data_IF_419396841159
#
_entry.id   IF_419396841159
#
_cell.length_a   1.000
_cell.length_b   1.000
_cell.length_c   1.000
_cell.angle_alpha   90.00
_cell.angle_beta   90.00
_cell.angle_gamma   90.00
#
_symmetry.space_group_name_H-M   'P 1'
#
loop_
_entity.id
_entity.type
_entity.pdbx_description
1 polymer ?
#
# COMPACT_ATOMS: atom_id res chain seq x y z
N UNK A 1 7.34 31.37 -24.57
CA UNK A 1 5.94 29.93 -24.22
C UNK A 1 7.16 28.82 -24.17
N UNK A 2 7.27 28.49 -22.63
CA UNK A 2 8.02 27.39 -22.90
C UNK A 2 7.22 25.91 -23.12
N UNK A 3 7.76 25.26 -24.35
CA UNK A 3 7.21 23.69 -24.59
C UNK A 3 6.51 22.84 -23.34
N UNK A 4 5.45 22.48 -23.68
CA UNK A 4 5.00 21.63 -22.68
C UNK A 4 6.14 19.99 -22.39
N UNK A 5 6.72 19.69 -21.54
CA UNK A 5 6.95 18.50 -21.71
C UNK A 5 6.12 17.64 -21.82
N UNK A 6 6.59 16.72 -23.20
CA UNK A 6 5.71 15.49 -23.05
C UNK A 6 6.01 14.50 -22.47
N UNK A 7 5.12 13.49 -22.32
CA UNK A 7 4.88 12.07 -21.62
C UNK A 7 5.65 11.77 -21.45
N UNK A 8 6.13 10.75 -20.59
CA UNK A 8 7.44 9.52 -20.27
C UNK A 8 6.65 8.49 -22.09
N UNK A 9 5.81 8.35 -22.26
CA UNK A 9 4.91 7.75 -22.59
C UNK A 9 4.79 7.79 -24.06
N UNK A 10 4.33 9.31 -24.50
CA UNK A 10 5.05 9.98 -25.55
C UNK A 10 6.45 10.16 -26.42
N UNK A 11 7.04 9.93 -25.08
CA UNK A 11 8.73 10.14 -25.35
C UNK A 11 8.98 8.85 -26.08
N UNK A 12 8.88 7.57 -25.59
CA UNK A 12 8.66 6.82 -25.81
C UNK A 12 8.33 6.23 -26.90
N UNK A 13 7.17 6.48 -27.32
CA UNK A 13 6.39 6.42 -28.30
C UNK A 13 6.88 6.67 -29.57
N UNK A 14 7.50 8.31 -29.90
CA UNK A 14 7.90 9.22 -30.65
C UNK A 14 9.30 8.34 -30.87
N UNK A 15 9.97 8.07 -29.89
CA UNK A 15 11.32 7.25 -30.19
C UNK A 15 11.08 5.99 -31.10
N UNK A 16 10.40 4.88 -30.41
CA UNK A 16 9.93 4.30 -31.36
C UNK A 16 9.63 3.86 -32.82
N UNK A 17 8.44 4.97 -33.39
CA UNK A 17 8.01 5.47 -34.62
C UNK A 17 9.91 6.06 -35.15
N UNK A 18 10.25 6.86 -35.10
CA UNK A 18 11.73 7.38 -34.88
C UNK A 18 12.86 6.49 -35.92
N UNK A 19 13.00 5.51 -35.24
CA UNK A 19 13.95 3.90 -34.89
C UNK A 19 13.32 3.19 -36.37
N UNK A 20 11.95 3.19 -35.87
CA UNK A 20 11.39 2.58 -37.15
C UNK A 20 11.37 2.80 -38.56
N UNK A 21 11.27 4.13 -38.66
CA UNK A 21 11.50 5.11 -39.53
C UNK A 21 13.06 4.91 -40.50
N UNK A 22 14.13 4.81 -39.93
CA UNK A 22 15.61 4.90 -39.70
C UNK A 22 15.56 3.85 -40.33
N UNK A 23 15.05 2.55 -40.05
CA UNK A 23 15.54 1.05 -40.36
C UNK A 23 14.96 1.39 -41.89
N UNK A 24 13.48 1.24 -41.84
CA UNK A 24 12.24 1.09 -42.89
C UNK A 24 12.41 2.19 -44.32
N UNK A 25 13.06 3.43 -43.87
CA UNK A 25 13.26 3.77 -45.15
C UNK A 25 14.74 4.10 -45.84
N UNK A 26 15.26 3.71 -46.81
CA UNK A 26 16.50 4.22 -47.37
C UNK A 26 17.15 4.67 -47.27
N UNK A 27 16.58 6.14 -47.49
CA UNK A 27 16.55 7.12 -47.79
C UNK A 27 16.89 8.05 -46.59
N UNK A 28 16.32 7.90 -45.43
CA UNK A 28 16.80 8.57 -43.94
C UNK A 28 17.85 6.95 -43.49
N UNK A 29 17.99 5.53 -43.63
CA UNK A 29 18.86 5.40 -43.42
C UNK A 29 20.34 5.81 -43.77
N UNK A 30 20.72 6.21 -45.07
CA UNK A 30 21.51 6.64 -45.65
C UNK A 30 22.40 8.25 -45.40
N UNK A 31 21.05 9.28 -44.63
CA UNK A 31 21.49 10.35 -44.46
C UNK A 31 22.00 9.79 -42.71
N UNK A 32 21.12 9.06 -42.24
CA UNK A 32 22.03 8.43 -40.66
C UNK A 32 23.27 8.45 -40.74
N UNK A 33 23.49 7.27 -41.93
CA UNK A 33 24.87 6.63 -41.97
C UNK A 33 26.06 7.73 -42.53
N UNK A 34 25.42 8.19 -43.25
CA UNK A 34 26.44 9.77 -43.61
C UNK A 34 26.54 10.89 -41.90
N UNK A 35 25.97 10.74 -41.06
CA UNK A 35 26.40 10.89 -39.75
C UNK A 35 26.43 10.15 -38.51
N UNK A 36 27.17 8.73 -38.59
CA UNK A 36 27.88 8.21 -38.39
C UNK A 36 27.05 7.20 -37.37
N UNK A 37 25.60 7.37 -37.93
CA UNK A 37 24.48 6.20 -36.99
C UNK A 37 24.37 5.14 -38.35
N UNK A 38 25.05 4.22 -38.48
CA UNK A 38 25.32 2.83 -39.26
C UNK A 38 23.91 2.09 -38.33
N UNK A 39 23.88 0.61 -39.35
CA UNK A 39 22.86 0.08 -38.61
C UNK A 39 23.46 -1.10 -37.02
N UNK A 40 24.54 -1.28 -36.87
CA UNK A 40 24.14 -1.60 -35.84
C UNK A 40 24.40 -0.27 -34.73
N UNK A 41 24.58 0.79 -35.03
CA UNK A 41 24.37 1.99 -33.53
C UNK A 41 22.79 2.50 -33.50
N UNK A 42 22.20 1.99 -34.99
CA UNK A 42 20.53 2.00 -34.88
C UNK A 42 19.60 0.71 -34.12
N UNK A 43 20.36 -0.34 -34.38
CA UNK A 43 19.88 -1.51 -33.44
C UNK A 43 20.85 -1.24 -31.78
N UNK A 44 21.45 -1.06 -31.69
CA UNK A 44 21.79 -0.43 -30.21
C UNK A 44 20.44 0.33 -29.69
N UNK A 45 19.97 1.40 -30.43
CA UNK A 45 18.75 2.20 -30.16
C UNK A 45 18.03 1.70 -29.55
N UNK A 46 17.53 0.38 -30.77
CA UNK A 46 16.35 -0.44 -30.87
C UNK A 46 16.45 -0.93 -29.74
N UNK A 47 17.21 -1.89 -29.05
CA UNK A 47 17.88 -2.64 -27.99
C UNK A 47 17.26 -1.57 -26.81
N UNK A 48 17.89 -0.73 -26.39
CA UNK A 48 17.62 0.37 -25.36
C UNK A 48 16.29 1.02 -25.20
N UNK A 49 15.58 0.99 -26.74
CA UNK A 49 14.06 1.22 -26.39
C UNK A 49 13.43 0.58 -26.02
N UNK A 50 13.42 -1.11 -26.74
CA UNK A 50 12.33 -2.36 -26.06
C UNK A 50 13.04 -2.31 -24.62
N UNK A 51 14.20 -2.39 -23.61
CA UNK A 51 14.55 -2.13 -22.89
C UNK A 51 13.49 -1.18 -21.69
N UNK A 52 13.92 0.11 -22.24
CA UNK A 52 12.90 1.55 -21.93
C UNK A 52 11.32 0.68 -21.56
N UNK A 53 10.94 0.71 -22.75
CA UNK A 53 9.56 -0.10 -22.67
C UNK A 53 9.14 -1.20 -21.96
N UNK A 54 9.92 -2.28 -21.36
CA UNK A 54 10.02 -3.21 -20.77
C UNK A 54 9.70 -2.55 -19.10
N UNK A 55 10.76 -1.53 -18.81
CA UNK A 55 10.94 -1.05 -17.40
C UNK A 55 9.64 -0.04 -17.38
N UNK A 56 9.08 0.61 -18.19
CA UNK A 56 8.49 1.43 -18.15
C UNK A 56 6.92 0.84 -18.06
N UNK A 57 6.92 -0.70 -18.89
CA UNK A 57 5.94 -1.57 -18.80
C UNK A 57 5.68 -1.56 -17.17
N UNK A 58 6.86 -2.55 -16.45
CA UNK A 58 7.10 -2.58 -15.11
C UNK A 58 6.36 -1.40 -14.32
N UNK A 59 7.04 -1.03 -14.72
CA UNK A 59 6.76 0.44 -13.41
C UNK A 59 5.24 1.02 -13.57
N UNK A 60 4.63 0.65 -14.36
CA UNK A 60 2.66 1.28 -14.35
C UNK A 60 2.63 -0.03 -13.80
N UNK A 61 2.02 -1.06 -13.77
CA UNK A 61 1.95 -2.52 -13.29
C UNK A 61 2.43 -2.29 -11.59
N UNK A 62 3.67 -1.83 -11.21
CA UNK A 62 3.40 -1.65 -9.71
C UNK A 62 2.93 -0.36 -8.92
N UNK A 63 2.50 0.43 -9.89
CA UNK A 63 2.01 2.16 -9.54
C UNK A 63 0.96 1.51 -9.29
N UNK A 64 0.04 0.56 -10.42
CA UNK A 64 -1.08 0.39 -10.29
C UNK A 64 -1.69 -0.73 -9.24
N UNK A 65 -0.67 -1.59 -9.04
CA UNK A 65 -0.85 -2.62 -7.51
C UNK A 65 -0.25 -2.05 -6.22
N UNK A 66 0.50 -0.91 -6.38
CA UNK A 66 0.44 -0.30 -5.33
C UNK A 66 -0.60 0.71 -4.81
N UNK A 67 -1.07 1.13 -5.54
CA UNK A 67 -2.73 1.80 -5.91
C UNK A 67 -3.62 1.11 -5.13
N UNK A 68 -3.82 0.20 -5.77
CA UNK A 68 -4.84 -0.53 -5.18
C UNK A 68 -4.69 -1.14 -3.72
N UNK A 69 -3.41 -1.83 -3.50
CA UNK A 69 -3.00 -2.34 -1.79
C UNK A 69 -3.66 -0.67 -0.64
N UNK A 70 -2.71 0.41 -0.98
CA UNK A 70 -2.80 1.56 -0.69
C UNK A 70 -4.61 1.80 -0.37
N UNK A 71 -5.49 1.35 -1.31
CA UNK A 71 -7.10 1.72 -1.62
C UNK A 71 -7.33 0.26 -0.11
N UNK A 72 -7.06 -0.44 -0.76
CA UNK A 72 -7.48 -1.82 0.53
C UNK A 72 -7.31 -1.29 1.93
N UNK A 73 -5.79 -0.98 2.16
CA UNK A 73 -5.11 -0.49 3.44
C UNK A 73 -6.05 0.79 4.08
N UNK A 74 -6.21 1.83 3.18
CA UNK A 74 -7.35 3.02 4.13
C UNK A 74 -8.54 2.75 4.09
N UNK A 75 -9.02 2.01 3.39
CA UNK A 75 -10.13 1.28 3.50
C UNK A 75 -10.46 0.58 5.13
N UNK A 76 -9.73 0.00 4.97
CA UNK A 76 -9.03 -1.37 6.42
C UNK A 76 -9.28 -0.27 7.28
N UNK A 77 -7.84 0.91 7.43
CA UNK A 77 -7.86 1.95 8.35
C UNK A 77 -9.18 2.54 9.08
N UNK A 78 -9.89 3.23 7.39
CA UNK A 78 -10.91 3.90 8.12
C UNK A 78 -11.38 3.13 8.79
N UNK A 79 -11.86 2.02 8.65
CA UNK A 79 -12.96 0.93 9.58
C UNK A 79 -12.68 0.63 10.60
N UNK A 80 -11.74 0.54 10.43
CA UNK A 80 -10.79 0.36 11.96
C UNK A 80 -10.94 1.35 13.03
N UNK A 81 -10.13 2.64 12.34
CA UNK A 81 -10.60 4.11 13.45
C UNK A 81 -12.04 4.36 13.49
N UNK A 82 -13.08 4.26 12.71
CA UNK A 82 -14.35 4.62 12.95
C UNK A 82 -14.69 3.55 14.61
N UNK A 83 -14.55 2.36 13.78
CA UNK A 83 -15.06 1.11 15.37
C UNK A 83 -14.61 1.49 16.53
N UNK A 84 -13.14 1.70 16.60
CA UNK A 84 -12.26 2.15 17.79
C UNK A 84 -12.92 3.54 18.50
N UNK A 85 -13.06 4.64 17.46
CA UNK A 85 -13.70 5.94 18.12
C UNK A 85 -15.18 5.65 18.82
N UNK A 86 -16.11 4.72 18.19
CA UNK A 86 -16.99 4.07 18.73
C UNK A 86 -16.88 3.15 19.95
N UNK A 87 -16.23 2.37 19.77
CA UNK A 87 -15.86 1.40 21.27
C UNK A 87 -14.88 2.07 22.43
N UNK A 88 -14.08 2.91 22.02
CA UNK A 88 -13.73 4.36 22.89
C UNK A 88 -14.46 5.00 23.61
N UNK A 89 -15.56 5.93 22.95
CA UNK A 89 -16.77 6.42 23.71
C UNK A 89 -17.61 5.75 24.32
N UNK A 90 -18.05 4.14 23.89
CA UNK A 90 -18.76 3.56 24.63
C UNK A 90 -18.01 3.14 26.00
N UNK A 91 -16.65 2.93 26.12
CA UNK A 91 -15.71 2.66 27.19
C UNK A 91 -15.34 3.32 28.03
N UNK A 92 -15.52 4.40 27.86
CA UNK A 92 -15.70 5.91 28.67
C UNK A 92 -16.54 6.48 29.21
N UNK A 93 -17.47 6.25 28.92
CA UNK A 93 -18.94 6.38 29.43
C UNK A 93 -19.36 4.78 30.28
N UNK A 94 -18.94 3.74 30.15
CA UNK A 94 -19.14 2.49 30.95
C UNK A 94 -18.43 2.44 32.21
N UNK A 95 -17.48 2.97 32.00
CA UNK A 95 -16.15 2.77 32.79
C UNK A 95 -15.90 4.60 34.10
N UNK A 96 -16.86 5.54 33.69
CA UNK A 96 -16.44 6.75 34.07
C UNK A 96 -16.49 7.08 35.26
N UNK A 97 -16.76 5.92 35.99
CA UNK A 97 -16.65 5.45 37.79
C UNK A 97 -15.63 4.84 37.98
N UNK A 98 -14.98 4.44 37.13
CA UNK A 98 -13.31 3.42 36.93
C UNK A 98 -12.17 4.39 36.55
N UNK A 99 -11.73 4.97 37.34
CA UNK A 99 -10.45 5.33 37.14
C UNK A 99 -9.34 4.42 36.53
N UNK A 100 -9.47 3.28 37.71
CA UNK A 100 -8.37 2.32 37.15
C UNK A 100 -8.25 1.54 35.92
N UNK A 101 -9.54 1.12 35.50
CA UNK A 101 -10.05 0.55 34.30
C UNK A 101 -9.80 1.49 33.06
N UNK A 102 -10.18 2.75 33.43
CA UNK A 102 -9.40 4.13 32.02
C UNK A 102 -7.85 3.76 31.85
N UNK A 103 -7.73 4.05 32.87
CA UNK A 103 -5.82 4.37 33.23
C UNK A 103 -5.32 2.57 32.17
N UNK A 104 -5.77 1.48 32.70
CA UNK A 104 -5.51 0.27 31.95
C UNK A 104 -6.07 0.18 30.28
N UNK A 105 -6.94 0.62 30.03
CA UNK A 105 -7.40 0.80 28.78
C UNK A 105 -6.68 1.87 27.75
N UNK A 106 -6.07 2.89 28.45
CA UNK A 106 -5.26 4.09 28.13
C UNK A 106 -6.26 5.22 27.21
N UNK A 107 -7.46 5.34 28.24
CA UNK A 107 -9.04 6.06 28.13
C UNK A 107 -8.04 7.38 27.84
N UNK A 108 -7.77 7.87 29.56
CA UNK A 108 -7.17 9.28 30.31
C UNK A 108 -6.50 9.93 29.43
N UNK A 109 -6.17 9.56 28.22
CA UNK A 109 -5.15 10.58 27.00
C UNK A 109 -6.08 10.95 25.72
N UNK A 110 -5.44 11.89 24.77
CA UNK A 110 -5.92 11.90 23.51
C UNK A 110 -5.49 10.72 22.69
N UNK A 111 -6.37 10.44 21.68
CA UNK A 111 -6.28 9.53 20.92
C UNK A 111 -4.34 10.19 19.81
N UNK A 112 -3.23 9.90 19.56
CA UNK A 112 -2.41 9.98 19.19
C UNK A 112 -2.49 10.11 17.63
N UNK A 113 -2.06 11.23 16.86
CA UNK A 113 -2.07 11.19 15.01
C UNK A 113 -1.65 10.32 14.43
N UNK A 114 0.13 9.93 14.79
CA UNK A 114 0.93 9.01 14.41
C UNK A 114 0.30 7.98 14.16
N UNK A 115 0.52 7.73 12.89
CA UNK A 115 0.03 6.12 12.83
C UNK A 115 0.74 5.04 13.27
N UNK A 116 1.90 5.02 14.09
CA UNK A 116 2.31 3.70 14.78
C UNK A 116 2.01 4.18 15.78
N UNK A 117 1.64 4.83 16.70
CA UNK A 117 1.32 5.40 17.52
C UNK A 117 -0.12 5.17 17.95
N UNK A 118 -0.97 5.50 17.48
CA UNK A 118 -2.67 5.33 16.93
C UNK A 118 -2.67 3.47 16.97
N UNK A 119 -2.15 2.95 15.83
CA UNK A 119 -2.17 1.44 16.19
C UNK A 119 -1.07 0.95 16.99
N UNK A 120 -0.82 1.08 17.86
CA UNK A 120 -0.20 0.53 19.28
C UNK A 120 -0.96 0.85 20.35
N UNK A 121 -1.84 1.76 20.25
CA UNK A 121 -3.51 2.68 21.66
C UNK A 121 -3.91 1.39 20.73
N UNK A 122 -4.78 1.59 19.92
CA UNK A 122 -5.89 0.45 19.27
C UNK A 122 -5.28 -0.99 19.65
N UNK A 123 -4.49 -1.96 19.64
CA UNK A 123 -3.99 -2.83 19.55
C UNK A 123 -4.30 -3.37 21.26
N UNK A 124 -3.31 -2.44 21.85
CA UNK A 124 -2.98 -1.97 23.27
C UNK A 124 -5.02 -2.53 23.69
N UNK A 125 -5.64 -1.38 23.64
CA UNK A 125 -7.07 -1.53 23.85
C UNK A 125 -7.73 -2.80 23.66
N UNK A 126 -7.81 -3.19 22.40
CA UNK A 126 -8.46 -4.63 22.27
C UNK A 126 -7.85 -5.89 22.66
N UNK A 127 -6.78 -5.45 23.25
CA UNK A 127 -5.85 -6.72 23.70
C UNK A 127 -6.20 -6.76 24.92
N UNK A 128 -6.16 -5.57 25.97
CA UNK A 128 -6.49 -5.45 27.23
C UNK A 128 -8.16 -6.12 27.60
N UNK A 129 -9.26 -5.97 26.78
CA UNK A 129 -10.27 -5.98 26.90
C UNK A 129 -10.77 -7.37 26.13
N UNK A 130 -9.29 -8.00 25.80
CA UNK A 130 -9.57 -9.33 25.70
C UNK A 130 -9.36 -10.40 26.97
N UNK A 131 -8.13 -9.80 27.31
CA UNK A 131 -7.35 -10.91 28.31
C UNK A 131 -8.24 -10.95 29.52
N UNK A 132 -8.91 -9.36 29.67
CA UNK A 132 -10.20 -9.41 31.15
C UNK A 132 -11.37 -10.16 30.83
N UNK A 133 -11.53 -11.18 31.23
CA UNK A 133 -12.51 -12.15 30.96
C UNK A 133 -14.30 -11.09 31.75
N UNK A 134 -13.54 -10.77 32.54
CA UNK A 134 -14.31 -9.52 33.82
C UNK A 134 -14.52 -7.77 32.92
N UNK A 135 -13.73 -7.56 31.99
CA UNK A 135 -14.04 -6.80 31.08
C UNK A 135 -15.02 -6.78 30.02
N UNK A 136 -14.97 -7.93 29.56
CA UNK A 136 -16.35 -8.49 28.84
C UNK A 136 -17.57 -7.90 28.51
N UNK A 137 -17.55 -6.71 27.58
CA UNK A 137 -18.38 -5.90 27.46
C UNK A 137 -19.60 -6.57 26.80
N UNK A 138 -19.63 -7.85 25.97
CA UNK A 138 -19.99 -9.29 25.68
C UNK A 138 -21.70 -8.65 26.27
N UNK A 139 -21.54 -8.48 28.20
CA UNK A 139 -23.09 -8.56 28.48
C UNK A 139 -23.89 -7.08 28.61
N UNK A 140 -23.67 -5.96 27.97
CA UNK A 140 -24.28 -4.94 27.34
C UNK A 140 -23.85 -4.90 26.49
N UNK A 141 -25.00 -5.63 25.28
CA UNK A 141 -25.23 -4.72 23.46
C UNK A 141 -24.22 -4.91 22.87
N UNK A 142 -23.57 -5.93 22.36
CA UNK A 142 -23.25 -6.46 20.74
C UNK A 142 -23.73 -7.40 20.30
N UNK A 143 -24.71 -7.18 19.42
CA UNK A 143 -25.53 -8.27 18.25
C UNK A 143 -24.30 -9.21 17.79
N UNK A 144 -24.20 -10.34 18.08
CA UNK A 144 -23.51 -11.90 17.46
C UNK A 144 -22.89 -11.24 15.88
N UNK A 145 -23.25 -10.65 15.05
CA UNK A 145 -22.83 -10.38 13.84
C UNK A 145 -21.25 -9.75 13.04
N UNK A 146 -21.49 -8.84 14.21
CA UNK A 146 -20.39 -8.18 14.08
C UNK A 146 -18.43 -8.56 14.83
N UNK A 147 -18.95 -9.71 15.31
CA UNK A 147 -17.91 -10.60 15.74
C UNK A 147 -17.56 -11.43 14.75
N UNK A 148 -18.22 -11.75 13.34
CA UNK A 148 -18.32 -12.84 12.38
C UNK A 148 -17.27 -11.82 11.38
N UNK A 149 -17.50 -10.63 11.08
CA UNK A 149 -16.66 -9.67 10.63
C UNK A 149 -15.31 -9.78 10.77
N UNK A 150 -14.33 -9.86 12.10
CA UNK A 150 -13.25 -9.32 12.73
C UNK A 150 -12.41 -10.98 12.72
N UNK A 151 -13.59 -12.09 12.74
CA UNK A 151 -13.03 -13.24 11.98
C UNK A 151 -12.91 -13.53 10.54
N UNK A 152 -13.42 -12.72 9.77
CA UNK A 152 -12.74 -13.17 8.86
C UNK A 152 -11.68 -12.04 8.16
N UNK A 153 -12.14 -11.20 8.49
CA UNK A 153 -10.52 -9.67 8.54
C UNK A 153 -9.47 -10.70 8.81
N UNK A 154 -9.44 -11.50 10.17
CA UNK A 154 -7.92 -12.18 10.27
C UNK A 154 -7.93 -13.43 9.21
N UNK A 155 -8.64 -14.38 8.48
CA UNK A 155 -8.25 -14.93 7.05
C UNK A 155 -7.98 -14.41 6.18
N UNK A 156 -8.71 -13.08 6.41
CA UNK A 156 -8.17 -12.29 4.90
C UNK A 156 -6.38 -11.54 5.26
N UNK A 157 -6.10 -10.88 6.49
CA UNK A 157 -5.44 -10.90 6.47
C UNK A 157 -3.73 -12.20 6.84
N UNK A 158 -4.18 -13.43 7.17
CA UNK A 158 -2.83 -14.41 7.24
C UNK A 158 -3.79 -15.94 6.66
N UNK A 159 -3.21 -15.97 5.62
CA UNK A 159 -4.30 -17.03 5.33
C UNK A 159 -3.61 -18.36 4.91
N UNK A 160 -1.83 -18.06 5.53
CA UNK A 160 -0.88 -19.26 5.86
C UNK A 160 -0.69 -19.35 7.69
N UNK A 161 -1.16 -19.31 8.25
CA UNK A 161 -0.51 -19.94 9.81
C UNK A 161 -0.97 -21.03 10.06
N UNK A 162 0.06 -21.78 9.39
CA UNK A 162 0.35 -23.31 9.15
C UNK A 162 1.99 -23.06 9.49
N UNK A 163 2.62 -22.51 9.89
CA UNK A 163 3.76 -22.95 10.88
C UNK A 163 4.18 -21.80 11.66
N UNK A 164 4.97 -22.20 12.55
CA UNK A 164 5.66 -21.06 13.79
C UNK A 164 6.96 -20.48 13.87
N UNK A 165 7.54 -20.64 12.63
CA UNK A 165 8.84 -20.25 12.19
C UNK A 165 9.20 -19.33 11.28
N UNK A 166 8.93 -18.19 11.34
CA UNK A 166 9.22 -17.18 10.88
C UNK A 166 9.64 -15.94 12.15
N UNK A 167 9.84 -16.29 12.88
CA UNK A 167 10.79 -15.84 13.34
C UNK A 167 12.31 -15.40 12.91
N UNK A 168 12.86 -15.03 11.55
CA UNK A 168 14.28 -14.88 11.59
C UNK A 168 14.10 -14.24 9.83
N UNK A 169 14.07 -13.06 9.74
CA UNK A 169 15.29 -12.18 8.61
C UNK A 169 15.07 -10.83 9.02
N UNK A 170 16.82 -10.80 9.81
CA UNK A 170 17.30 -9.90 9.07
C UNK A 170 17.24 -8.35 8.63
N UNK A 171 17.35 -6.96 10.24
CA UNK A 171 17.78 -6.29 9.92
C UNK A 171 19.24 -6.05 9.24
N UNK A 172 19.87 -6.30 8.09
CA UNK A 172 20.87 -6.34 7.54
C UNK A 172 20.96 -4.53 7.51
N UNK A 173 21.58 -3.95 8.05
CA UNK A 173 22.78 -2.72 7.77
C UNK A 173 23.58 -2.38 9.20
#
# INVERSE_FOLDING_TARGET
>A
MSRPQASEAAILERNGIALENAVKQPEIASLMEEHGYDSAEIANGKALHEEALKVSRKNKVEGDEATEAYKIYAGIYGRLDEMYSRDRKKAKIVFREDPVTLKKLELTGTIPQAYVAWQKTVSNFYSTLNAESELNWRKIAMKDSELKLLKNIRKLICPNDHNEDFISYKLVA
#
